data_IF_008269938803
#
_entry.id   IF_008269938803
#
_cell.length_a   1.000
_cell.length_b   1.000
_cell.length_c   1.000
_cell.angle_alpha   90.00
_cell.angle_beta   90.00
_cell.angle_gamma   90.00
#
_symmetry.space_group_name_H-M   'P 1'
#
loop_
_entity.id
_entity.type
_entity.pdbx_description
1 polymer ?
#
# COMPACT_ATOMS: atom_id res chain seq x y z
N UNK A 1 -15.32 -4.45 14.48
CA UNK A 1 -14.31 -4.78 14.60
C UNK A 1 -13.05 -4.88 13.11
N UNK A 2 -12.25 -3.97 13.55
CA UNK A 2 -10.88 -4.71 12.19
C UNK A 2 -9.96 -5.97 12.24
N UNK A 3 -9.85 -6.60 11.18
CA UNK A 3 -9.07 -7.35 11.21
C UNK A 3 -8.18 -7.63 9.71
N UNK A 4 -7.35 -7.69 9.63
CA UNK A 4 -6.59 -7.06 8.54
C UNK A 4 -5.69 -8.77 8.53
N UNK A 5 -5.94 -9.41 7.29
CA UNK A 5 -4.85 -10.41 6.70
C UNK A 5 -4.10 -9.95 5.96
N UNK A 6 -2.59 -10.34 5.87
CA UNK A 6 -1.34 -9.75 5.46
C UNK A 6 -0.66 -10.63 5.19
N UNK A 7 0.15 -10.54 3.87
CA UNK A 7 1.76 -11.19 3.66
C UNK A 7 2.69 -9.98 4.15
N UNK A 8 3.58 -9.98 4.87
CA UNK A 8 4.44 -9.35 5.24
C UNK A 8 5.16 -9.14 3.64
N UNK A 9 5.14 -7.67 3.39
CA UNK A 9 6.01 -7.10 2.37
C UNK A 9 5.36 -6.89 0.54
N UNK A 10 4.00 -7.86 1.17
CA UNK A 10 3.03 -7.82 -0.06
C UNK A 10 2.29 -6.00 -0.09
N UNK A 11 1.55 -6.51 -1.18
CA UNK A 11 0.24 -5.22 -1.45
C UNK A 11 -0.49 -5.11 -0.15
N UNK A 12 -0.28 -5.71 0.75
CA UNK A 12 -1.46 -5.68 2.15
C UNK A 12 -0.50 -4.67 3.16
N UNK A 13 0.70 -4.70 2.99
CA UNK A 13 1.66 -3.86 3.62
C UNK A 13 1.22 -1.95 3.41
N UNK A 14 0.45 -1.81 2.74
CA UNK A 14 -0.18 -0.31 2.54
C UNK A 14 -1.82 -0.33 3.36
N UNK A 15 -2.32 -0.97 3.33
CA UNK A 15 -3.59 -0.93 4.57
C UNK A 15 -3.06 -1.47 5.80
N UNK A 16 -2.41 -1.66 5.83
CA UNK A 16 -1.37 -1.82 7.44
C UNK A 16 -0.80 -0.64 8.02
N UNK A 17 0.12 0.17 6.87
CA UNK A 17 0.75 1.50 7.27
C UNK A 17 -0.70 2.51 7.70
N UNK A 18 -2.01 2.66 6.81
CA UNK A 18 -2.92 2.85 6.72
C UNK A 18 -3.66 2.56 8.47
N UNK A 19 -4.04 1.47 8.39
CA UNK A 19 -4.38 1.64 10.17
C UNK A 19 -3.40 1.82 10.91
N UNK A 20 -2.23 1.89 11.15
CA UNK A 20 -1.53 2.48 11.97
C UNK A 20 -1.53 4.48 11.76
N UNK A 21 -1.51 4.46 10.77
CA UNK A 21 -1.84 6.52 10.43
C UNK A 21 -3.53 6.77 10.97
N UNK A 22 -4.10 6.09 10.99
CA UNK A 22 -5.56 6.56 11.15
C UNK A 22 -6.13 5.92 12.51
N UNK A 23 -4.64 5.67 13.85
CA UNK A 23 -4.57 5.18 15.19
C UNK A 23 -5.77 4.08 15.31
N UNK A 24 -6.37 3.10 14.27
CA UNK A 24 -7.23 2.35 14.33
C UNK A 24 -6.71 1.23 15.38
N UNK A 25 -8.02 0.80 15.74
CA UNK A 25 -8.02 -0.29 16.88
C UNK A 25 -8.05 -1.92 15.72
N UNK A 26 -7.57 -2.28 15.74
CA UNK A 26 -7.52 -3.60 14.63
C UNK A 26 -6.60 -5.05 14.88
N UNK A 27 -7.06 -6.13 14.53
CA UNK A 27 -6.31 -7.63 14.46
C UNK A 27 -6.10 -8.19 13.30
N UNK A 28 -4.83 -8.60 13.46
CA UNK A 28 -3.63 -8.40 12.09
C UNK A 28 -4.10 -10.00 12.19
N UNK A 29 -3.79 -10.69 11.17
CA UNK A 29 -3.22 -12.09 10.83
C UNK A 29 -2.85 -12.24 9.56
N UNK A 30 -1.24 -13.00 9.93
CA UNK A 30 -0.25 -13.03 8.57
C UNK A 30 -1.13 -14.65 7.86
N UNK A 31 -0.69 -14.22 6.39
CA UNK A 31 -1.14 -15.45 5.46
C UNK A 31 0.34 -15.64 4.89
N UNK A 32 0.70 -16.68 4.90
CA UNK A 32 2.11 -17.32 3.99
C UNK A 32 1.69 -17.58 2.85
N UNK A 33 2.21 -17.26 1.75
CA UNK A 33 1.88 -17.34 -0.14
C UNK A 33 2.99 -18.57 -0.28
N UNK A 34 3.71 -18.74 0.11
CA UNK A 34 5.32 -19.72 0.07
C UNK A 34 4.47 -21.31 0.65
N UNK A 35 3.78 -21.06 1.95
CA UNK A 35 3.09 -22.02 2.19
C UNK A 35 1.40 -22.52 1.45
N UNK A 36 1.19 -21.33 0.76
CA UNK A 36 -0.40 -21.68 0.03
C UNK A 36 -1.31 -21.35 1.25
N UNK A 37 -1.05 -20.52 2.43
CA UNK A 37 -2.46 -20.64 3.68
C UNK A 37 -3.47 -19.76 2.56
N UNK A 38 -3.00 -18.91 1.66
CA UNK A 38 -4.23 -18.52 0.74
C UNK A 38 -4.88 -18.95 0.14
N UNK A 39 -4.51 -20.51 0.17
CA UNK A 39 -5.77 -20.60 -0.98
C UNK A 39 -5.79 -22.69 0.36
N UNK A 40 -5.90 -22.12 1.80
CA UNK A 40 -6.62 -23.11 2.56
C UNK A 40 -8.34 -22.72 2.31
N UNK A 41 -9.09 -23.46 2.41
CA UNK A 41 -10.52 -24.13 2.93
C UNK A 41 -11.06 -22.50 3.56
N UNK A 42 -10.57 -21.90 4.53
CA UNK A 42 -10.41 -21.45 6.04
C UNK A 42 -10.40 -20.03 5.12
N UNK A 43 -9.45 -19.69 4.53
CA UNK A 43 -8.84 -18.30 4.02
C UNK A 43 -9.88 -17.75 2.55
N UNK A 44 -10.05 -19.20 1.60
CA UNK A 44 -10.93 -18.76 0.97
C UNK A 44 -12.63 -18.96 0.69
N UNK A 45 -12.96 -19.09 2.23
CA UNK A 45 -14.30 -19.12 2.42
C UNK A 45 -14.53 -17.75 2.99
N UNK A 46 -13.35 -16.83 3.38
CA UNK A 46 -13.80 -15.86 3.76
C UNK A 46 -13.35 -14.72 2.31
N UNK A 47 -12.45 -14.95 1.90
CA UNK A 47 -11.68 -14.11 0.26
C UNK A 47 -12.07 -15.02 -1.06
N UNK A 48 -13.01 -15.40 -1.08
CA UNK A 48 -12.59 -16.59 -2.66
C UNK A 48 -11.78 -16.27 -3.82
N UNK A 49 -11.11 -15.01 -4.09
CA UNK A 49 -10.10 -14.85 -4.58
C UNK A 49 -9.00 -15.25 -3.77
N UNK A 50 -8.57 -15.28 -2.81
CA UNK A 50 -7.35 -16.23 -2.28
C UNK A 50 -6.55 -15.02 -2.41
N UNK A 51 -6.74 -13.48 -2.23
CA UNK A 51 -5.22 -12.12 -2.45
C UNK A 51 -5.17 -12.13 -0.62
N UNK A 52 -4.26 -10.97 -0.95
CA UNK A 52 -4.05 -9.77 0.56
C UNK A 52 -4.07 -8.85 -0.05
N UNK A 53 -4.20 -7.61 0.43
CA UNK A 53 -4.83 -7.58 1.46
C UNK A 53 -6.43 -8.11 1.32
N UNK A 54 -6.75 -8.51 2.48
CA UNK A 54 -8.35 -8.86 2.98
C UNK A 54 -8.37 -8.24 4.17
N UNK A 55 -9.37 -7.32 4.26
CA UNK A 55 -9.87 -6.76 5.71
C UNK A 55 -11.37 -6.88 6.10
N UNK A 56 -11.54 -7.43 7.22
CA UNK A 56 -12.65 -7.65 8.01
C UNK A 56 -13.58 -6.60 8.50
N UNK A 57 -14.55 -6.12 8.24
CA UNK A 57 -15.32 -4.87 9.05
C UNK A 57 -16.21 -5.59 9.63
N UNK A 58 -16.53 -5.79 11.05
CA UNK A 58 -17.32 -6.83 11.58
C UNK A 58 -17.99 -7.83 10.98
N UNK A 59 -17.00 -8.60 10.43
CA UNK A 59 -17.07 -10.06 9.92
C UNK A 59 -17.43 -9.76 8.32
N UNK A 60 -17.38 -8.56 7.72
CA UNK A 60 -17.46 -9.09 6.25
C UNK A 60 -16.39 -7.99 5.50
N UNK A 61 -16.52 -8.89 4.76
CA UNK A 61 -14.78 -8.66 3.95
C UNK A 61 -15.07 -7.44 3.01
N UNK A 62 -13.62 -6.93 3.13
CA UNK A 62 -13.55 -5.70 2.08
C UNK A 62 -12.05 -6.18 1.21
N UNK A 63 -12.32 -6.17 0.12
CA UNK A 63 -10.60 -6.46 -0.56
C UNK A 63 -10.47 -5.30 -1.37
N UNK A 64 -9.15 -5.60 -2.14
CA UNK A 64 -8.43 -4.25 -3.26
C UNK A 64 -7.70 -3.18 -2.17
N UNK A 65 -6.63 -2.85 -2.32
CA UNK A 65 -5.39 -2.03 -1.69
C UNK A 65 -6.47 -0.29 -1.31
N UNK A 66 -6.57 -0.30 -3.10
CA UNK A 66 -7.23 1.14 -2.84
C UNK A 66 -8.92 1.15 -2.26
N UNK A 67 -9.79 0.30 -2.08
CA UNK A 67 -10.88 0.83 -1.61
C UNK A 67 -10.09 0.09 -0.18
N UNK A 68 -10.13 -0.29 0.68
CA UNK A 68 -9.60 -0.15 1.48
C UNK A 68 -9.01 0.63 2.38
N UNK A 69 -7.81 1.20 1.42
CA UNK A 69 -7.30 2.43 2.28
C UNK A 69 -8.57 3.79 2.00
N UNK A 70 -9.26 3.57 1.13
CA UNK A 70 -10.76 4.54 0.92
C UNK A 70 -11.24 4.67 1.88
N UNK A 71 -11.89 3.52 1.88
CA UNK A 71 -12.42 2.86 3.29
C UNK A 71 -11.65 3.77 4.73
N UNK A 72 -10.63 3.53 5.20
CA UNK A 72 -9.92 3.39 6.05
C UNK A 72 -9.78 5.09 6.53
N UNK A 73 -9.49 5.74 4.78
CA UNK A 73 -9.27 7.18 5.20
C UNK A 73 -10.99 8.31 5.50
N UNK A 74 -12.05 7.36 4.48
CA UNK A 74 -13.38 8.28 5.40
C UNK A 74 -13.88 7.68 6.30
N UNK A 75 -13.55 6.63 7.13
CA UNK A 75 -14.25 6.20 8.40
C UNK A 75 -13.39 6.65 9.46
N UNK A 76 -11.87 7.40 8.87
CA UNK A 76 -10.97 7.91 10.15
C UNK A 76 -10.72 9.34 9.42
N UNK A 77 -11.94 10.82 9.30
CA UNK A 77 -11.07 11.59 8.78
C UNK A 77 -10.48 12.69 9.09
N UNK A 78 -10.30 12.61 10.56
CA UNK A 78 -9.34 13.16 11.57
C UNK A 78 -7.96 13.02 11.02
N UNK A 79 -7.27 11.35 10.74
CA UNK A 79 -6.34 11.38 9.94
C UNK A 79 -6.01 11.89 8.67
N UNK A 80 -6.57 12.81 7.79
CA UNK A 80 -6.47 13.69 6.83
C UNK A 80 -6.02 12.96 6.02
N UNK A 81 -5.98 11.73 5.46
CA UNK A 81 -5.57 10.87 4.32
C UNK A 81 -6.29 11.04 2.87
N UNK A 82 -7.85 11.63 3.46
CA UNK A 82 -8.80 11.88 1.91
C UNK A 82 -8.80 13.01 2.41
N UNK A 83 -9.07 14.42 1.43
CA UNK A 83 -9.43 15.73 1.37
C UNK A 83 -10.91 15.50 1.66
N UNK A 84 -11.87 16.37 2.41
CA UNK A 84 -13.24 16.53 2.84
C UNK A 84 -13.38 17.70 1.97
N UNK A 85 -14.52 17.65 1.18
CA UNK A 85 -15.46 18.43 -0.26
C UNK A 85 -14.14 19.51 -0.49
N UNK A 86 -12.95 18.74 -1.51
CA UNK A 86 -12.12 18.89 -2.31
C UNK A 86 -12.39 17.61 -3.76
N UNK A 87 -13.28 17.71 -4.34
CA UNK A 87 -14.08 16.88 -5.73
C UNK A 87 -12.81 17.07 -6.28
N UNK A 88 -11.65 17.56 -6.80
CA UNK A 88 -10.68 18.12 -7.82
C UNK A 88 -9.94 17.00 -7.13
N UNK A 89 -9.67 17.41 -6.01
CA UNK A 89 -8.05 17.10 -5.17
C UNK A 89 -8.07 15.53 -5.17
N UNK A 90 -9.90 14.86 -4.74
CA UNK A 90 -10.59 13.44 -4.65
C UNK A 90 -10.11 12.92 -5.71
N UNK A 91 -10.50 13.29 -7.04
CA UNK A 91 -10.86 12.98 -8.28
C UNK A 91 -9.02 12.42 -8.76
N UNK A 92 -8.13 13.29 -8.08
CA UNK A 92 -6.64 13.41 -8.51
C UNK A 92 -5.95 12.20 -7.98
N UNK A 93 -6.60 12.08 -6.22
CA UNK A 93 -6.24 10.92 -5.40
C UNK A 93 -6.63 9.62 -6.52
N UNK A 94 -8.15 9.75 -7.00
CA UNK A 94 -8.55 8.70 -7.40
C UNK A 94 -8.00 8.21 -8.74
N UNK A 95 -7.39 9.46 -9.54
CA UNK A 95 -6.62 8.86 -10.32
C UNK A 95 -4.94 8.32 -10.24
N UNK A 96 -4.72 9.06 -9.09
CA UNK A 96 -3.10 8.19 -8.53
C UNK A 96 -3.34 6.16 -8.14
N UNK A 97 -4.78 6.18 -7.43
CA UNK A 97 -4.70 4.95 -6.71
C UNK A 97 -5.08 3.94 -8.31
N UNK A 98 -5.94 4.43 -9.35
CA UNK A 98 -5.77 3.69 -10.42
C UNK A 98 -4.70 3.32 -11.17
N UNK A 99 -3.81 4.64 -11.38
CA UNK A 99 -2.79 4.67 -11.89
C UNK A 99 -1.61 3.71 -11.44
N UNK A 100 -1.43 3.32 -9.78
CA UNK A 100 -1.09 2.46 -9.18
C UNK A 100 -1.23 1.19 -9.86
N UNK A 101 -3.00 1.15 -9.26
CA UNK A 101 -3.49 -0.70 -9.07
C UNK A 101 -3.06 -0.95 -10.53
N UNK A 102 -3.60 -0.91 -11.73
CA UNK A 102 -3.36 -0.96 -13.20
C UNK A 102 -2.17 -0.93 -13.88
N UNK A 103 -1.66 0.12 -13.72
CA UNK A 103 0.06 0.36 -14.55
C UNK A 103 1.08 -0.03 -13.82
N UNK A 104 1.24 0.59 -11.99
CA UNK A 104 2.84 0.13 -11.50
C UNK A 104 2.61 -1.23 -10.86
N UNK A 105 1.39 -1.41 -10.38
CA UNK A 105 1.75 -2.85 -9.65
C UNK A 105 1.63 -4.16 -10.46
N UNK A 106 0.82 -4.45 -11.64
CA UNK A 106 1.60 -5.31 -12.60
C UNK A 106 2.60 -5.14 -13.32
N UNK A 107 3.51 -4.30 -12.91
CA UNK A 107 4.84 -3.89 -13.60
C UNK A 107 5.84 -4.92 -13.15
N UNK A 108 6.15 -6.13 -13.41
CA UNK A 108 6.71 -7.21 -12.90
C UNK A 108 8.57 -7.28 -14.02
N UNK A 109 8.05 -7.39 -15.03
CA UNK A 109 9.32 -7.56 -16.04
C UNK A 109 9.99 -6.40 -15.89
N UNK A 110 11.68 -7.11 -15.20
CA UNK A 110 12.30 -5.80 -14.66
C UNK A 110 12.62 -4.25 -15.52
N UNK A 111 12.79 -4.90 -16.93
CA UNK A 111 13.05 -3.62 -18.06
C UNK A 111 11.29 -2.70 -17.96
N UNK A 112 10.24 -3.46 -17.79
CA UNK A 112 9.05 -2.96 -17.97
C UNK A 112 8.91 -2.01 -16.55
N UNK A 113 9.58 -2.58 -15.03
CA UNK A 113 9.11 -2.02 -14.23
C UNK A 113 10.15 -0.99 -13.83
N UNK A 114 11.13 -0.79 -14.74
CA UNK A 114 12.04 0.49 -15.00
C UNK A 114 10.78 1.53 -15.09
N UNK A 115 11.12 1.33 -16.68
CA UNK A 115 10.11 1.98 -17.56
C UNK A 115 8.98 2.96 -16.77
N UNK A 116 8.21 1.94 -15.88
CA UNK A 116 6.80 2.47 -15.47
C UNK A 116 7.79 2.86 -14.01
N UNK A 117 8.17 2.84 -13.45
CA UNK A 117 8.79 3.61 -12.34
C UNK A 117 9.66 5.03 -12.93
N UNK A 118 10.06 5.33 -13.67
CA UNK A 118 10.37 6.34 -14.64
C UNK A 118 9.25 7.35 -14.56
N UNK A 119 7.99 6.52 -15.04
CA UNK A 119 6.87 7.69 -15.22
C UNK A 119 6.23 7.82 -14.32
N UNK A 120 5.96 6.69 -13.58
CA UNK A 120 5.69 7.37 -11.54
C UNK A 120 6.65 8.87 -10.92
N UNK A 121 7.56 8.52 -11.61
CA UNK A 121 8.71 9.32 -10.72
C UNK A 121 8.56 10.89 -11.70
N UNK A 122 8.17 10.71 -12.80
CA UNK A 122 8.45 11.85 -13.48
C UNK A 122 6.73 12.73 -13.40
N UNK A 123 5.30 11.38 -12.70
CA UNK A 123 4.24 11.93 -12.50
C UNK A 123 4.42 12.57 -11.52
N UNK A 124 5.12 11.92 -10.04
CA UNK A 124 4.89 12.88 -8.74
C UNK A 124 5.83 14.31 -8.98
N UNK A 125 7.22 14.17 -9.84
CA UNK A 125 7.52 15.37 -10.10
C UNK A 125 8.25 15.90 -8.68
N UNK A 126 8.52 16.98 -9.02
CA UNK A 126 9.13 17.46 -7.56
C UNK A 126 7.86 17.53 -6.12
N UNK A 127 6.99 17.39 -6.28
CA UNK A 127 5.97 17.81 -5.32
C UNK A 127 6.66 16.74 -4.22
N UNK A 128 6.22 17.25 -2.90
CA UNK A 128 6.68 16.33 -1.48
C UNK A 128 5.67 15.19 -1.94
N UNK A 129 4.33 14.91 -1.98
CA UNK A 129 3.07 14.22 -1.93
C UNK A 129 2.50 14.25 -3.42
N UNK A 130 1.82 13.15 -3.49
CA UNK A 130 1.19 12.57 -5.38
C UNK A 130 0.29 13.83 -5.60
N UNK A 131 -0.75 14.35 -4.23
CA UNK A 131 -1.31 15.64 -4.52
C UNK A 131 -1.07 16.73 -4.44
N UNK A 132 0.32 17.14 -3.71
CA UNK A 132 0.63 18.13 -3.03
C UNK A 132 0.81 18.35 -1.11
N UNK A 133 -0.52 16.77 -0.52
CA UNK A 133 -0.48 16.84 0.61
C UNK A 133 -0.03 15.02 0.72
N UNK A 134 0.00 15.06 1.83
CA UNK A 134 -0.19 13.56 2.13
C UNK A 134 -1.20 12.92 2.05
N UNK A 135 -1.73 11.63 1.51
CA UNK A 135 -3.09 11.03 1.29
C UNK A 135 -2.93 9.40 1.23
N UNK A 136 -3.80 9.00 0.68
CA UNK A 136 -3.56 7.37 0.35
C UNK A 136 -3.01 7.04 -0.65
N UNK A 137 -3.00 7.93 -1.82
CA UNK A 137 -2.23 7.69 -2.95
C UNK A 137 -0.40 7.50 -2.20
N UNK A 138 0.39 7.98 -1.17
CA UNK A 138 1.29 8.29 -1.11
C UNK A 138 1.59 6.79 -0.33
N UNK A 139 1.18 6.35 0.70
CA UNK A 139 0.78 5.06 0.95
C UNK A 139 0.80 3.91 -0.11
N UNK A 140 -0.23 4.16 -0.64
CA UNK A 140 -0.04 2.90 -1.91
C UNK A 140 1.02 3.19 -2.73
N UNK A 141 1.78 4.24 -3.28
CA UNK A 141 2.75 4.60 -3.88
C UNK A 141 3.91 3.92 -3.39
N UNK A 142 4.16 4.25 -2.07
CA UNK A 142 5.33 4.44 -1.34
C UNK A 142 5.63 2.36 -1.06
N UNK A 143 4.38 1.94 -0.96
CA UNK A 143 4.50 0.17 -0.62
C UNK A 143 4.98 -0.34 -1.72
N UNK A 144 4.90 -0.02 -3.09
CA UNK A 144 5.18 -0.28 -4.26
C UNK A 144 6.64 0.02 -4.77
N UNK A 145 7.22 1.24 -4.31
CA UNK A 145 8.46 1.47 -4.88
C UNK A 145 9.45 1.29 -3.90
N UNK A 146 9.33 0.89 -2.26
CA UNK A 146 9.76 0.61 -1.64
C UNK A 146 10.24 -1.38 -1.78
N UNK A 147 8.88 -1.93 -2.54
CA UNK A 147 9.09 -3.61 -2.78
C UNK A 147 9.78 -3.39 -4.08
N UNK A 148 9.90 -2.47 -4.71
CA UNK A 148 10.81 -2.33 -5.83
C UNK A 148 12.20 -2.56 -5.80
N UNK A 149 12.51 -1.02 -5.12
CA UNK A 149 13.60 -0.75 -4.71
C UNK A 149 14.56 -1.95 -3.79
N UNK A 150 13.63 -2.80 -2.96
CA UNK A 150 14.40 -3.69 -2.23
C UNK A 150 14.81 -4.85 -2.93
N UNK A 151 13.78 -5.10 -4.01
CA UNK A 151 13.99 -6.41 -4.77
C UNK A 151 15.08 -6.05 -6.01
N UNK A 152 14.66 -4.97 -6.72
CA UNK A 152 16.19 -4.78 -7.75
C UNK A 152 16.59 -3.98 -7.17
N UNK A 153 17.21 -2.87 -6.91
CA UNK A 153 18.00 -2.60 -5.66
C UNK A 153 18.51 -1.39 -6.99
N UNK A 154 17.86 -0.28 -7.73
CA UNK A 154 18.30 0.29 -8.38
C UNK A 154 19.29 0.90 -7.59
N UNK A 155 19.97 1.56 -8.55
CA UNK A 155 21.16 2.51 -8.31
C UNK A 155 20.36 3.98 -8.13
N UNK A 156 21.05 4.65 -6.41
CA UNK A 156 20.13 6.36 -6.26
C UNK A 156 20.70 6.96 -7.02
N UNK A 157 19.72 8.01 -7.24
CA UNK A 157 19.17 8.77 -8.31
C UNK A 157 18.63 8.20 -9.60
N UNK A 158 18.31 7.06 -9.36
CA UNK A 158 17.44 6.40 -10.87
C UNK A 158 15.81 6.95 -10.70
N UNK A 159 15.73 7.03 -9.70
CA UNK A 159 14.14 7.63 -9.28
C UNK A 159 14.40 9.15 -8.16
N UNK A 160 14.76 9.90 -8.48
CA UNK A 160 15.10 10.75 -7.83
C UNK A 160 13.45 11.64 -6.80
N UNK A 161 12.80 11.47 -7.47
CA UNK A 161 11.81 12.08 -7.03
C UNK A 161 10.65 10.71 -5.97
N UNK A 162 10.45 10.02 -6.43
CA UNK A 162 10.01 8.50 -5.57
C UNK A 162 11.38 8.16 -4.50
N UNK A 163 12.59 8.20 -4.58
CA UNK A 163 13.32 8.15 -3.48
C UNK A 163 12.93 9.08 -2.56
N UNK A 164 13.20 10.17 -2.99
CA UNK A 164 12.57 12.05 -1.86
C UNK A 164 11.34 11.09 -0.80
N UNK A 165 10.31 10.42 -1.81
CA UNK A 165 9.10 10.12 -1.14
C UNK A 165 9.19 9.22 -0.24
N UNK A 166 9.88 8.27 -0.93
CA UNK A 166 10.34 7.11 -0.03
C UNK A 166 10.78 7.46 1.28
N UNK A 167 11.92 8.53 1.36
CA UNK A 167 12.92 8.57 2.33
C UNK A 167 11.58 9.55 3.61
N UNK A 168 10.53 10.33 2.73
CA UNK A 168 9.75 11.12 3.86
C UNK A 168 8.55 9.85 4.35
N UNK A 169 8.75 8.68 3.42
CA UNK A 169 7.54 7.75 4.24
C UNK A 169 8.14 7.36 5.28
N UNK A 170 10.00 6.42 4.83
CA UNK A 170 10.37 5.64 5.99
C UNK A 170 10.56 6.44 7.27
N UNK A 171 10.44 7.73 7.46
CA UNK A 171 10.28 8.51 8.74
C UNK A 171 9.43 8.75 9.61
N UNK A 172 8.12 8.34 9.01
CA UNK A 172 6.70 8.30 9.29
C UNK A 172 6.62 7.17 10.51
N UNK A 173 6.40 7.45 12.19
CA UNK A 173 5.55 6.23 12.44
C UNK A 173 5.16 4.70 12.54
N UNK A 174 3.77 5.67 11.83
CA UNK A 174 3.25 4.35 11.10
C UNK A 174 3.71 2.89 10.18
N UNK A 175 4.90 3.87 8.83
CA UNK A 175 5.77 2.72 8.52
C UNK A 175 6.49 2.21 9.16
N UNK A 176 7.37 2.73 10.33
CA UNK A 176 8.42 2.61 11.13
C UNK A 176 7.80 1.07 12.02
N UNK A 177 6.81 1.24 12.48
CA UNK A 177 6.02 0.18 13.13
C UNK A 177 5.01 -1.09 12.20
N UNK A 178 4.81 -1.19 11.21
CA UNK A 178 4.53 -1.20 10.09
C UNK A 178 5.91 -2.47 9.31
N UNK A 179 7.08 -1.66 9.78
CA UNK A 179 7.86 -2.54 8.91
C UNK A 179 8.50 -3.16 10.29
N UNK A 180 8.68 -3.04 11.34
CA UNK A 180 8.94 -3.97 12.52
C UNK A 180 8.43 -4.85 12.79
N UNK A 181 6.78 -4.76 12.56
CA UNK A 181 5.98 -6.23 12.58
C UNK A 181 5.78 -6.70 11.74
N UNK A 182 6.41 -6.52 10.42
CA UNK A 182 6.55 -7.56 9.34
C UNK A 182 7.51 -7.73 8.92
N UNK A 183 8.61 -7.44 9.41
CA UNK A 183 10.43 -7.96 9.44
C UNK A 183 10.08 -8.65 10.99
N UNK A 184 9.38 -9.24 11.43
CA UNK A 184 9.23 -9.84 13.02
C UNK A 184 9.53 -11.40 12.35
N UNK A 185 8.33 -11.18 11.23
CA UNK A 185 7.73 -12.31 10.42
C UNK A 185 8.58 -12.96 9.68
N UNK A 186 9.08 -11.91 8.71
CA UNK A 186 9.75 -11.87 8.05
C UNK A 186 9.14 -11.88 6.44
N UNK A 187 10.10 -11.32 5.59
CA UNK A 187 9.98 -11.28 4.01
C UNK A 187 10.00 -12.57 3.16
N UNK A 188 8.86 -13.57 3.05
CA UNK A 188 8.84 -14.51 2.17
C UNK A 188 7.26 -14.16 0.97
N UNK A 189 8.51 -13.63 0.16
CA UNK A 189 7.57 -13.32 -0.86
C UNK A 189 8.10 -13.90 -2.50
N UNK A 190 7.25 -14.29 -2.99
CA UNK A 190 7.74 -15.12 -4.85
C UNK A 190 8.21 -13.88 -5.36
#
# INVERSE_FOLDING_TARGET
MLTLYFTPGASSMAPHIALHEVGAAFDTRPISLAKKENRSSDFLAINPEGKVPTLLIDGRCLTEVAAILFYLARRYPDANLLPANDIEMEAQIVSWMSFIAATVHPARAPEHAKQIYQLADARLGKNDWAVGRYSIADIHLFRLFWRYSNSLKPPRGTFPNLEALHDRMMARPAVAKTIEIESAIGYDLP
#
